data_IF_361585468350
#
_entry.id   IF_361585468350
#
_cell.length_a   1.000
_cell.length_b   1.000
_cell.length_c   1.000
_cell.angle_alpha   90.00
_cell.angle_beta   90.00
_cell.angle_gamma   90.00
#
_symmetry.space_group_name_H-M   'P 1'
#
loop_
_entity.id
_entity.type
_entity.pdbx_description
1 polymer ?
#
# COMPACT_ATOMS: atom_id res chain seq x y z
N UNK A 1 -25.31 -22.34 4.47
CA UNK A 1 -24.50 -22.73 3.28
C UNK A 1 -25.14 -22.70 1.97
N UNK A 2 -25.02 -21.58 1.06
CA UNK A 2 -25.75 -21.78 -0.33
C UNK A 2 -25.72 -22.92 -1.02
N UNK A 3 -26.36 -23.65 -1.86
CA UNK A 3 -26.42 -25.03 -2.48
C UNK A 3 -25.12 -24.36 -3.86
N UNK A 4 -24.15 -25.33 -4.18
CA UNK A 4 -23.29 -25.28 -5.54
C UNK A 4 -23.96 -24.56 -6.23
N UNK A 5 -24.83 -24.84 -6.79
CA UNK A 5 -25.79 -24.09 -8.08
C UNK A 5 -26.00 -22.89 -7.69
N UNK A 6 -26.42 -22.87 -6.82
CA UNK A 6 -26.77 -20.60 -6.83
C UNK A 6 -25.63 -20.41 -5.99
N UNK A 7 -24.34 -20.31 -6.09
CA UNK A 7 -23.17 -19.66 -6.15
C UNK A 7 -22.99 -18.19 -6.69
N UNK A 8 -22.59 -17.06 -6.23
CA UNK A 8 -22.44 -16.24 -7.88
C UNK A 8 -21.18 -16.85 -8.27
N UNK A 9 -21.19 -16.25 -9.76
CA UNK A 9 -19.96 -16.31 -10.78
C UNK A 9 -18.96 -14.72 -9.91
N UNK A 10 -17.87 -15.53 -10.14
CA UNK A 10 -16.85 -14.82 -10.01
C UNK A 10 -15.51 -14.86 -10.76
N UNK A 11 -15.26 -13.45 -11.19
CA UNK A 11 -13.52 -13.27 -11.79
C UNK A 11 -12.62 -13.14 -11.33
N UNK A 12 -11.58 -13.82 -10.77
CA UNK A 12 -11.00 -13.08 -10.37
C UNK A 12 -9.09 -12.42 -10.98
N UNK A 13 -8.82 -11.93 -10.49
CA UNK A 13 -8.00 -10.77 -11.79
C UNK A 13 -6.22 -10.62 -11.06
N UNK A 14 -5.54 -11.02 -11.70
CA UNK A 14 -4.44 -10.87 -11.50
C UNK A 14 -3.28 -9.89 -12.38
N UNK A 15 -2.87 -8.79 -12.23
CA UNK A 15 -2.01 -8.16 -13.07
C UNK A 15 -1.06 -8.26 -12.88
N UNK A 16 0.10 -8.68 -14.12
CA UNK A 16 1.46 -8.69 -14.06
C UNK A 16 2.17 -8.03 -14.92
N UNK A 17 3.12 -7.25 -14.57
CA UNK A 17 4.45 -6.49 -14.72
C UNK A 17 5.39 -7.13 -14.59
N UNK A 18 6.27 -7.90 -15.33
CA UNK A 18 7.59 -8.46 -14.73
C UNK A 18 7.51 -9.37 -13.61
N UNK A 19 6.97 -10.14 -12.97
CA UNK A 19 6.43 -10.64 -11.29
C UNK A 19 7.53 -11.19 -11.27
N UNK A 20 8.05 -12.03 -12.15
CA UNK A 20 8.92 -13.18 -12.10
C UNK A 20 8.22 -14.52 -11.13
N UNK A 21 8.40 -14.85 -10.30
CA UNK A 21 8.43 -15.83 -9.29
C UNK A 21 7.31 -16.09 -8.37
N UNK A 22 7.51 -14.36 -8.10
CA UNK A 22 6.46 -13.80 -7.42
C UNK A 22 5.00 -14.36 -7.60
N UNK A 23 4.66 -13.44 -9.33
CA UNK A 23 3.45 -13.78 -9.78
C UNK A 23 2.93 -15.09 -9.63
N UNK A 24 3.95 -16.17 -10.34
CA UNK A 24 3.47 -17.31 -10.27
C UNK A 24 3.16 -18.63 -8.74
N UNK A 25 4.18 -17.62 -7.69
CA UNK A 25 3.42 -18.19 -6.34
C UNK A 25 1.43 -17.56 -6.02
N UNK A 26 1.65 -16.49 -6.27
CA UNK A 26 0.46 -15.79 -6.36
C UNK A 26 -0.99 -16.49 -7.14
N UNK A 27 -0.38 -17.01 -8.70
CA UNK A 27 -1.53 -17.36 -8.98
C UNK A 27 -1.84 -19.03 -8.72
N UNK A 28 -0.25 -20.01 -8.47
CA UNK A 28 -0.71 -20.86 -7.50
C UNK A 28 -1.79 -20.63 -6.40
N UNK A 29 -1.92 -19.67 -5.57
CA UNK A 29 -2.16 -19.71 -4.69
C UNK A 29 -3.98 -19.26 -4.86
N UNK A 30 -4.20 -18.28 -5.28
CA UNK A 30 -4.99 -18.07 -6.61
C UNK A 30 -5.85 -19.67 -6.95
N UNK A 31 -4.99 -20.20 -7.66
CA UNK A 31 -5.52 -21.92 -8.47
C UNK A 31 -5.87 -22.39 -6.86
N UNK A 32 -5.63 -22.69 -5.86
CA UNK A 32 -6.28 -23.53 -4.53
C UNK A 32 -7.43 -23.19 -3.87
N UNK A 33 -8.25 -21.88 -4.51
CA UNK A 33 -9.29 -21.23 -3.92
C UNK A 33 -10.60 -22.53 -3.81
N UNK A 34 -10.93 -22.45 -2.67
CA UNK A 34 -12.03 -23.31 -2.33
C UNK A 34 -13.18 -22.54 -3.26
N UNK A 35 -13.68 -22.92 -4.74
CA UNK A 35 -15.07 -22.21 -5.17
C UNK A 35 -15.16 -23.46 -5.74
N UNK A 36 -16.27 -23.86 -6.18
CA UNK A 36 -17.00 -24.26 -7.54
C UNK A 36 -16.55 -23.91 -8.91
N UNK A 37 -15.85 -25.03 -9.33
CA UNK A 37 -15.04 -24.85 -10.60
C UNK A 37 -15.87 -23.91 -11.55
N UNK A 38 -17.44 -24.55 -11.82
CA UNK A 38 -18.14 -23.95 -12.95
C UNK A 38 -18.83 -22.25 -12.77
N UNK A 39 -18.03 -21.57 -11.26
CA UNK A 39 -18.75 -20.75 -10.60
C UNK A 39 -17.79 -19.53 -10.62
N UNK A 40 -16.03 -20.01 -10.63
CA UNK A 40 -15.08 -19.18 -10.87
C UNK A 40 -14.14 -18.99 -12.37
N UNK A 41 -13.53 -17.98 -12.76
CA UNK A 41 -12.88 -17.95 -13.54
C UNK A 41 -11.92 -16.93 -13.49
N UNK A 42 -10.48 -17.56 -13.31
CA UNK A 42 -9.42 -16.92 -13.14
C UNK A 42 -8.48 -16.36 -14.25
N UNK A 43 -8.17 -15.19 -13.96
CA UNK A 43 -7.72 -14.10 -15.30
C UNK A 43 -5.95 -13.86 -15.22
N UNK A 44 -4.93 -13.71 -15.59
CA UNK A 44 -3.68 -13.28 -15.58
C UNK A 44 -3.59 -12.62 -16.46
N UNK A 45 -3.63 -11.07 -16.38
CA UNK A 45 -3.48 -9.88 -17.43
C UNK A 45 -1.95 -9.77 -17.68
N UNK A 46 -1.33 -9.64 -18.28
CA UNK A 46 -0.26 -9.42 -18.54
C UNK A 46 -0.42 -7.70 -19.04
N UNK A 47 0.43 -6.72 -18.64
CA UNK A 47 1.06 -5.58 -19.00
C UNK A 47 2.21 -5.31 -20.08
N UNK A 48 2.64 -6.40 -20.81
CA UNK A 48 3.52 -6.38 -21.43
C UNK A 48 5.01 -6.61 -20.57
N UNK A 49 5.28 -7.82 -20.50
CA UNK A 49 6.08 -8.61 -18.96
C UNK A 49 7.34 -8.98 -20.18
N UNK A 50 8.51 -9.37 -20.00
CA UNK A 50 9.47 -9.57 -21.41
C UNK A 50 10.56 -10.36 -20.40
N UNK A 51 9.89 -11.06 -18.65
CA UNK A 51 10.70 -12.05 -18.10
C UNK A 51 10.63 -13.24 -18.16
N UNK A 52 9.35 -13.83 -18.56
CA UNK A 52 8.96 -15.36 -19.24
C UNK A 52 7.92 -15.43 -18.22
N UNK A 53 7.47 -14.77 -16.61
CA UNK A 53 6.65 -15.01 -16.07
C UNK A 53 5.30 -15.47 -16.89
N UNK A 54 4.94 -14.94 -18.10
CA UNK A 54 3.34 -15.44 -18.90
C UNK A 54 3.81 -16.95 -19.24
N UNK A 55 4.65 -17.09 -19.66
CA UNK A 55 4.84 -18.61 -20.65
C UNK A 55 4.73 -19.53 -19.40
N UNK A 56 5.20 -19.22 -18.30
CA UNK A 56 5.81 -20.31 -16.78
C UNK A 56 4.11 -20.55 -16.01
N UNK A 57 3.30 -19.37 -16.63
CA UNK A 57 2.25 -19.57 -15.64
C UNK A 57 1.21 -20.48 -16.68
N UNK A 58 1.28 -19.88 -17.98
CA UNK A 58 0.22 -20.77 -18.87
C UNK A 58 0.38 -22.23 -19.13
N UNK A 59 1.83 -23.01 -18.96
CA UNK A 59 2.64 -23.86 -18.68
C UNK A 59 2.37 -24.76 -17.31
N UNK A 60 2.03 -24.02 -16.39
CA UNK A 60 1.86 -24.02 -14.83
C UNK A 60 0.37 -24.99 -15.03
N UNK A 61 -0.23 -23.53 -15.12
CA UNK A 61 -1.59 -23.36 -14.99
C UNK A 61 -2.72 -23.54 -16.23
N UNK A 62 -2.62 -24.05 -17.03
CA UNK A 62 -3.80 -24.09 -17.99
C UNK A 62 -5.49 -23.62 -17.93
N UNK A 63 -5.94 -23.84 -17.11
CA UNK A 63 -7.17 -23.56 -16.24
C UNK A 63 -7.15 -22.19 -16.31
N UNK A 64 -5.72 -21.37 -16.04
CA UNK A 64 -5.68 -19.71 -16.16
C UNK A 64 -6.07 -18.90 -17.36
N UNK A 65 -6.70 -18.52 -17.10
CA UNK A 65 -6.95 -17.19 -18.94
C UNK A 65 -5.84 -16.13 -18.34
N UNK A 66 -5.44 -16.21 -19.74
CA UNK A 66 -4.55 -14.68 -20.00
C UNK A 66 -5.03 -14.03 -20.85
N UNK A 67 -4.87 -12.63 -20.89
CA UNK A 67 -5.33 -11.30 -21.29
C UNK A 67 -3.79 -10.67 -21.49
N UNK A 68 -3.50 -10.25 -23.03
CA UNK A 68 -2.02 -9.79 -22.56
C UNK A 68 -2.73 -7.88 -23.70
N UNK A 69 -1.94 -6.79 -22.81
CA UNK A 69 -1.99 -5.34 -22.90
C UNK A 69 -1.04 -5.33 -24.22
N UNK A 70 -0.15 -5.89 -24.08
CA UNK A 70 0.68 -5.56 -25.25
C UNK A 70 1.70 -4.35 -24.88
N UNK A 71 1.21 -3.69 -23.83
CA UNK A 71 2.42 -2.51 -22.96
C UNK A 71 2.21 -2.11 -21.56
N UNK A 72 3.01 -1.69 -21.15
CA UNK A 72 2.89 -1.63 -19.57
C UNK A 72 1.56 -0.55 -19.31
N UNK A 73 0.43 -0.67 -18.47
CA UNK A 73 -0.57 0.43 -18.56
C UNK A 73 -0.71 1.14 -17.34
N UNK A 74 -0.21 0.13 -16.25
CA UNK A 74 -0.21 0.56 -15.28
C UNK A 74 -1.46 -0.40 -14.51
N UNK A 75 -1.68 0.44 -13.15
CA UNK A 75 -3.03 -0.38 -12.88
C UNK A 75 -4.12 -0.60 -13.69
N UNK A 76 -4.48 0.85 -14.07
CA UNK A 76 -5.71 0.38 -14.67
C UNK A 76 -5.49 -0.80 -15.78
N UNK A 77 -4.48 -1.15 -15.88
CA UNK A 77 -4.27 -2.32 -17.34
C UNK A 77 -5.40 -3.38 -16.74
N UNK A 78 -5.35 -3.99 -15.68
CA UNK A 78 -6.52 -4.52 -14.73
C UNK A 78 -8.26 -4.21 -15.75
N UNK A 79 -8.25 -3.18 -16.44
CA UNK A 79 -9.50 -3.04 -17.32
C UNK A 79 -9.84 -4.22 -18.28
N UNK A 80 -8.94 -4.70 -18.82
CA UNK A 80 -8.76 -5.20 -19.84
C UNK A 80 -9.89 -6.82 -19.44
N UNK A 81 -9.44 -6.89 -18.05
CA UNK A 81 -10.54 -8.04 -17.51
C UNK A 81 -11.84 -7.81 -17.11
N UNK A 82 -12.01 -6.67 -16.79
CA UNK A 82 -13.16 -5.71 -16.78
C UNK A 82 -14.56 -5.20 -17.31
N UNK A 83 -13.88 -5.55 -18.45
CA UNK A 83 -14.90 -4.22 -19.82
C UNK A 83 -15.84 -5.57 -20.08
N UNK A 84 -16.26 -6.82 -19.95
CA UNK A 84 -17.15 -7.53 -20.16
C UNK A 84 -17.37 -8.31 -19.29
N UNK A 85 -18.50 -7.76 -18.21
CA UNK A 85 -18.87 -8.21 -17.35
C UNK A 85 -20.59 -9.35 -17.29
N UNK A 86 -20.82 -9.94 -18.21
CA UNK A 86 -22.03 -10.15 -18.94
C UNK A 86 -21.82 -11.83 -17.97
N UNK A 87 -22.68 -11.84 -17.05
CA UNK A 87 -22.88 -13.15 -16.45
C UNK A 87 -21.94 -13.64 -15.30
N UNK A 88 -21.27 -12.30 -15.02
CA UNK A 88 -19.95 -12.22 -14.00
C UNK A 88 -20.74 -11.32 -12.74
N UNK A 89 -21.03 -11.80 -11.57
CA UNK A 89 -21.66 -11.12 -10.18
C UNK A 89 -20.98 -10.33 -9.41
N UNK A 90 -19.48 -10.73 -9.05
CA UNK A 90 -18.21 -9.94 -8.64
C UNK A 90 -17.20 -10.12 -9.70
N UNK A 91 -15.98 -9.10 -9.12
CA UNK A 91 -14.56 -9.19 -9.63
C UNK A 91 -13.67 -9.13 -8.50
N UNK A 92 -13.09 -10.15 -8.09
CA UNK A 92 -12.17 -9.99 -7.01
C UNK A 92 -10.56 -9.43 -7.81
N UNK A 93 -10.32 -8.60 -7.15
CA UNK A 93 -8.55 -8.13 -7.77
C UNK A 93 -7.44 -8.64 -6.70
N UNK A 94 -6.64 -9.27 -6.73
CA UNK A 94 -5.88 -9.85 -6.34
C UNK A 94 -3.98 -9.68 -7.06
N UNK A 95 -3.48 -8.44 -6.39
CA UNK A 95 -2.13 -8.34 -6.33
C UNK A 95 -1.08 -9.07 -7.05
N UNK A 96 -0.42 -8.82 -7.80
CA UNK A 96 0.60 -10.11 -8.47
C UNK A 96 1.51 -10.59 -7.32
N UNK A 97 1.89 -10.07 -6.01
CA UNK A 97 2.70 -9.56 -4.72
C UNK A 97 1.66 -10.69 -3.86
N UNK A 98 0.70 -10.68 -3.78
CA UNK A 98 -0.32 -10.83 -3.04
C UNK A 98 -0.80 -12.47 -3.11
N UNK A 99 -1.22 -13.25 -1.66
CA UNK A 99 -1.49 -14.22 -1.32
C UNK A 99 -2.51 -14.57 -0.63
N UNK A 100 -3.15 -15.56 -1.46
CA UNK A 100 -4.73 -15.76 -0.38
C UNK A 100 -4.61 -17.49 -0.50
N UNK A 101 -5.73 -17.36 1.11
CA UNK A 101 -6.12 -18.21 1.69
C UNK A 101 -6.98 -19.24 0.82
N UNK A 102 -6.92 -20.47 1.29
CA UNK A 102 -7.43 -21.42 0.25
C UNK A 102 -9.29 -21.15 0.26
N UNK A 103 -9.58 -20.67 1.66
CA UNK A 103 -11.34 -20.04 1.69
C UNK A 103 -11.21 -18.60 1.91
N UNK A 104 -10.32 -17.89 1.55
CA UNK A 104 -10.02 -16.21 0.82
C UNK A 104 -11.97 -16.16 0.34
N UNK A 105 -12.33 -16.51 -0.56
CA UNK A 105 -13.15 -16.08 -1.48
C UNK A 105 -14.95 -15.73 -0.51
N UNK A 106 -15.08 -16.97 0.12
CA UNK A 106 -16.26 -17.06 0.70
C UNK A 106 -16.59 -15.86 1.46
N UNK A 107 -15.80 -15.89 2.51
CA UNK A 107 -16.56 -14.63 3.37
C UNK A 107 -16.71 -13.63 2.84
N UNK A 108 -15.88 -13.03 1.62
CA UNK A 108 -15.97 -11.56 0.72
C UNK A 108 -17.79 -11.74 -0.01
N UNK A 109 -17.76 -13.26 -0.46
CA UNK A 109 -18.92 -12.91 -1.05
C UNK A 109 -20.40 -12.79 -0.19
N UNK A 110 -19.98 -13.82 1.17
CA UNK A 110 -21.21 -13.94 1.99
C UNK A 110 -21.30 -12.36 2.66
N UNK A 111 -20.30 -11.80 3.32
CA UNK A 111 -20.45 -10.24 2.96
C UNK A 111 -21.04 -9.62 2.27
N UNK A 112 -20.85 -9.69 1.01
CA UNK A 112 -21.38 -8.51 -0.52
C UNK A 112 -22.86 -9.14 -0.49
N UNK A 113 -23.47 -10.26 0.00
CA UNK A 113 -24.59 -10.69 0.05
C UNK A 113 -25.56 -10.30 1.04
N UNK A 114 -25.03 -9.55 1.74
CA UNK A 114 -25.39 -8.94 3.41
C UNK A 114 -26.73 -8.00 2.79
N UNK A 115 -25.85 -7.04 1.92
CA UNK A 115 -26.65 -6.23 1.28
C UNK A 115 -26.55 -5.80 0.23
N UNK A 116 -27.29 -5.32 -0.83
CA UNK A 116 -26.68 -5.14 -2.42
C UNK A 116 -26.43 -3.78 -2.24
N UNK A 117 -26.26 -2.70 -1.49
CA UNK A 117 -25.52 -1.93 -1.48
C UNK A 117 -24.11 -1.49 -1.33
N UNK A 118 -23.67 -2.60 -1.20
CA UNK A 118 -22.32 -3.05 -0.86
C UNK A 118 -21.86 -3.18 -2.16
N UNK A 119 -20.62 -2.36 -2.39
CA UNK A 119 -20.30 -2.39 -3.96
C UNK A 119 -18.59 -2.81 -3.89
N UNK A 120 -18.21 -3.23 -2.71
CA UNK A 120 -16.85 -3.66 -2.21
C UNK A 120 -16.52 -4.12 -0.77
N UNK A 121 -16.18 -5.20 -0.93
CA UNK A 121 -15.66 -5.69 0.80
C UNK A 121 -13.58 -6.47 0.33
N UNK A 122 -13.24 -5.94 1.45
CA UNK A 122 -12.17 -5.59 1.11
C UNK A 122 -11.79 -6.77 2.57
N UNK A 123 -10.10 -7.42 1.92
CA UNK A 123 -9.97 -8.56 3.05
C UNK A 123 -9.52 -8.16 4.15
N UNK A 124 -8.97 -8.57 5.27
CA UNK A 124 -7.64 -8.20 6.31
C UNK A 124 -6.11 -8.83 5.26
N UNK A 125 -5.77 -7.43 4.94
CA UNK A 125 -4.45 -7.58 4.39
C UNK A 125 -3.35 -7.92 5.57
N UNK A 126 -2.39 -8.61 5.42
CA UNK A 126 -1.40 -8.89 6.60
C UNK A 126 -0.37 -8.49 5.30
N UNK A 127 0.73 -7.96 5.86
CA UNK A 127 2.29 -8.34 5.01
C UNK A 127 2.34 -9.76 4.89
N UNK A 128 3.12 -10.35 4.07
CA UNK A 128 3.55 -11.48 3.78
C UNK A 128 4.56 -12.01 4.46
N UNK A 129 5.07 -11.60 5.07
CA UNK A 129 5.95 -11.99 6.03
C UNK A 129 5.47 -11.52 7.53
N UNK A 130 5.66 -12.84 8.35
CA UNK A 130 5.56 -12.30 9.84
C UNK A 130 6.93 -12.45 10.48
N UNK A 131 6.80 -11.17 11.23
CA UNK A 131 7.67 -10.75 11.89
C UNK A 131 8.18 -10.52 13.52
N UNK A 132 9.49 -10.97 13.90
CA UNK A 132 10.17 -11.03 14.72
C UNK A 132 10.83 -9.69 15.53
N UNK A 133 9.97 -9.56 17.11
CA UNK A 133 10.71 -7.83 17.41
C UNK A 133 11.27 -7.72 18.04
N UNK A 134 12.40 -6.40 17.92
CA UNK A 134 13.34 -6.19 18.77
C UNK A 134 12.93 -4.62 19.03
N UNK A 135 12.80 -4.28 20.34
CA UNK A 135 12.52 -3.36 21.25
C UNK A 135 14.07 -2.80 21.69
N UNK A 136 14.10 -0.98 20.84
CA UNK A 136 15.19 -0.13 21.19
C UNK A 136 14.90 0.42 22.30
N UNK A 137 15.62 0.32 22.91
CA UNK A 137 15.67 1.67 24.05
C UNK A 137 17.47 2.54 23.91
N UNK A 138 16.91 3.45 23.66
CA UNK A 138 17.68 4.54 23.56
C UNK A 138 17.75 5.86 24.76
N UNK A 139 19.22 6.36 25.16
CA UNK A 139 19.39 6.83 26.31
C UNK A 139 19.85 7.71 25.10
N UNK A 140 19.97 8.96 25.14
CA UNK A 140 20.40 10.36 24.41
C UNK A 140 21.12 11.40 25.63
N UNK A 141 22.68 11.23 25.74
CA UNK A 141 23.36 12.79 26.26
C UNK A 141 22.99 13.71 25.99
N UNK A 142 22.30 14.40 24.82
CA UNK A 142 21.84 15.36 23.80
C UNK A 142 20.42 15.62 23.99
N UNK A 143 19.83 16.22 25.14
CA UNK A 143 18.69 16.75 25.37
C UNK A 143 18.07 17.50 24.31
N UNK A 144 19.13 18.21 23.59
CA UNK A 144 18.17 18.98 22.12
C UNK A 144 19.45 18.76 21.06
N UNK A 145 19.32 17.39 20.38
CA UNK A 145 20.19 17.21 19.06
C UNK A 145 19.07 16.68 18.44
N UNK A 146 19.43 16.11 16.79
CA UNK A 146 18.66 15.25 15.88
C UNK A 146 18.64 14.20 16.32
N UNK A 147 17.75 13.20 15.81
CA UNK A 147 17.92 11.87 16.52
C UNK A 147 18.77 10.95 16.57
N UNK A 148 19.53 10.60 17.93
CA UNK A 148 20.32 9.97 18.10
C UNK A 148 20.76 8.87 17.29
N UNK A 149 20.16 8.29 16.52
CA UNK A 149 20.78 7.18 16.11
C UNK A 149 19.52 6.64 15.10
N UNK A 150 20.54 5.98 13.50
CA UNK A 150 19.61 5.81 12.52
C UNK A 150 20.19 3.99 12.49
N UNK A 151 19.13 3.09 12.08
CA UNK A 151 19.23 1.93 11.41
C UNK A 151 19.21 1.95 9.80
N UNK A 152 20.85 1.58 9.23
CA UNK A 152 21.35 1.55 8.18
C UNK A 152 21.40 0.20 7.21
N UNK A 153 21.19 -1.43 8.14
CA UNK A 153 21.00 -2.67 7.27
C UNK A 153 20.27 -3.00 8.35
N UNK A 154 19.79 -4.41 8.02
CA UNK A 154 19.56 -5.95 8.71
C UNK A 154 20.09 -6.71 7.75
N UNK A 155 20.80 -7.62 8.54
CA UNK A 155 21.24 -8.92 7.79
C UNK A 155 20.77 -10.27 8.71
N UNK A 156 20.16 -11.14 8.01
CA UNK A 156 19.34 -12.38 8.71
C UNK A 156 20.18 -13.34 8.13
N UNK A 157 20.94 -14.27 9.04
CA UNK A 157 21.78 -15.30 8.26
C UNK A 157 22.88 -15.10 7.26
N UNK A 158 23.18 -13.50 7.62
CA UNK A 158 24.32 -13.41 6.16
C UNK A 158 23.61 -12.89 4.92
N UNK A 159 21.87 -12.84 4.88
CA UNK A 159 21.85 -11.85 3.83
C UNK A 159 20.85 -10.96 4.21
N UNK A 160 21.42 -9.60 3.27
CA UNK A 160 20.63 -8.54 3.32
C UNK A 160 18.55 -8.33 3.08
N UNK A 161 18.25 -8.52 4.42
CA UNK A 161 17.15 -7.91 4.93
C UNK A 161 15.87 -7.09 5.39
N UNK A 162 16.89 -5.75 5.08
CA UNK A 162 16.87 -4.29 5.69
C UNK A 162 15.60 -3.65 4.68
N UNK A 163 15.38 -4.15 3.49
CA UNK A 163 14.18 -3.65 3.07
C UNK A 163 12.85 -4.11 2.96
N UNK A 164 12.99 -5.35 3.73
CA UNK A 164 11.94 -6.04 4.44
C UNK A 164 11.62 -5.42 5.58
N UNK A 165 12.49 -4.72 6.43
CA UNK A 165 12.03 -4.80 7.21
C UNK A 165 11.39 -3.54 7.85
N UNK A 166 10.60 -3.59 9.05
CA UNK A 166 9.65 -2.38 9.32
C UNK A 166 10.25 -1.67 10.85
N UNK A 167 10.46 -0.49 11.15
CA UNK A 167 10.74 0.32 12.20
C UNK A 167 9.30 1.05 12.79
N UNK A 168 8.73 0.38 13.43
CA UNK A 168 7.65 0.82 14.31
C UNK A 168 8.37 1.77 15.37
N UNK A 169 7.45 3.30 15.44
CA UNK A 169 7.68 4.71 16.00
C UNK A 169 9.01 4.79 15.68
N UNK A 170 9.59 5.02 14.39
CA UNK A 170 10.10 5.74 13.80
C UNK A 170 9.64 6.70 13.10
N UNK A 171 10.20 7.46 12.55
CA UNK A 171 9.77 8.92 11.57
C UNK A 171 10.04 8.75 10.40
N UNK A 172 9.63 7.17 9.80
CA UNK A 172 9.68 6.37 9.11
C UNK A 172 11.34 6.53 7.72
N UNK A 173 11.11 5.81 7.15
CA UNK A 173 12.25 5.62 5.79
C UNK A 173 12.53 6.98 5.21
N UNK A 174 13.88 7.31 5.23
CA UNK A 174 14.84 8.27 4.56
C UNK A 174 15.85 7.86 3.40
N UNK A 175 16.26 8.84 2.99
CA UNK A 175 17.24 8.70 2.06
C UNK A 175 18.64 9.57 2.35
N UNK A 176 19.71 9.63 1.90
CA UNK A 176 20.40 10.46 1.89
C UNK A 176 21.65 9.70 0.42
N UNK A 177 22.85 10.24 0.59
CA UNK A 177 24.15 9.44 -0.37
C UNK A 177 24.56 8.22 -0.19
N UNK A 178 24.35 7.81 1.32
CA UNK A 178 24.47 6.51 1.47
C UNK A 178 23.96 5.18 1.08
N UNK A 179 22.30 5.72 1.23
CA UNK A 179 21.44 4.85 1.14
C UNK A 179 20.20 5.13 1.88
N UNK A 180 19.39 4.34 1.85
CA UNK A 180 18.14 4.09 2.93
C UNK A 180 18.21 3.97 3.92
N UNK A 181 17.42 4.48 5.07
CA UNK A 181 17.66 4.42 6.36
C UNK A 181 16.60 4.54 7.58
N UNK A 182 16.41 3.90 8.60
CA UNK A 182 15.44 4.69 9.29
C UNK A 182 16.15 4.93 10.96
N UNK A 183 15.37 6.33 11.32
CA UNK A 183 15.44 6.95 12.23
C UNK A 183 15.22 6.11 13.20
N UNK A 184 15.99 5.77 14.53
CA UNK A 184 15.59 5.42 15.95
C UNK A 184 14.92 6.12 16.74
N UNK A 185 13.60 5.60 17.42
CA UNK A 185 13.61 6.49 18.86
C UNK A 185 13.67 5.85 20.17
N UNK A 186 13.69 6.06 21.02
CA UNK A 186 13.44 5.25 22.57
C UNK A 186 12.11 4.54 21.99
N UNK A 187 12.03 3.38 22.45
CA UNK A 187 11.06 2.67 22.00
C UNK A 187 10.68 2.70 21.05
N UNK A 188 11.85 2.26 19.72
CA UNK A 188 11.33 1.89 18.93
C UNK A 188 11.12 0.75 18.40
N UNK A 189 10.42 -0.19 17.48
CA UNK A 189 10.07 -2.19 17.67
C UNK A 189 11.10 -2.03 16.01
N UNK A 190 12.16 -2.91 15.52
CA UNK A 190 12.91 -3.22 14.24
C UNK A 190 11.50 -4.60 14.51
N UNK A 191 11.26 -4.82 13.00
CA UNK A 191 10.64 -6.02 13.06
C UNK A 191 11.32 -6.36 11.62
N UNK A 192 12.17 -7.37 11.77
CA UNK A 192 12.50 -8.62 11.00
C UNK A 192 12.05 -9.74 10.83
N UNK A 193 11.88 -9.63 9.32
CA UNK A 193 11.18 -11.01 8.52
C UNK A 193 11.55 -12.59 9.28
N UNK A 194 10.48 -13.58 9.93
CA UNK A 194 10.59 -14.71 9.95
C UNK A 194 11.46 -15.60 9.20
N UNK A 195 11.30 -15.16 7.91
CA UNK A 195 11.59 -16.33 6.73
C UNK A 195 12.64 -15.46 5.38
N UNK A 196 13.75 -15.54 4.99
CA UNK A 196 14.42 -15.25 4.30
C UNK A 196 14.24 -15.80 2.90
N UNK A 197 13.42 -15.14 2.51
CA UNK A 197 12.85 -15.59 1.18
C UNK A 197 11.91 -16.68 1.09
N UNK A 198 10.94 -16.98 1.55
CA UNK A 198 10.15 -18.22 1.32
C UNK A 198 10.73 -19.57 1.61
N UNK A 199 11.91 -19.77 2.31
CA UNK A 199 12.87 -20.73 3.20
C UNK A 199 12.36 -21.05 4.48
N UNK A 200 12.19 -22.44 4.72
CA UNK A 200 11.56 -22.96 5.99
C UNK A 200 12.60 -22.57 7.26
N UNK A 201 14.11 -21.89 6.87
CA UNK A 201 14.61 -22.14 7.38
C UNK A 201 14.60 -20.96 8.63
N UNK A 202 14.31 -21.30 10.36
CA UNK A 202 14.08 -19.97 10.58
C UNK A 202 15.72 -19.22 10.70
N UNK A 203 15.36 -17.84 11.15
CA UNK A 203 16.08 -16.84 11.79
C UNK A 203 16.97 -17.66 13.10
N UNK A 204 18.30 -17.33 12.99
CA UNK A 204 19.70 -17.84 13.92
C UNK A 204 19.87 -16.76 14.36
N UNK A 205 20.18 -15.80 13.16
CA UNK A 205 21.08 -14.84 13.48
C UNK A 205 20.74 -13.20 12.97
N UNK A 206 20.94 -12.59 14.20
CA UNK A 206 20.64 -11.17 12.91
C UNK A 206 21.53 -10.04 13.48
N UNK A 207 21.91 -9.39 11.96
CA UNK A 207 23.03 -8.20 12.77
C UNK A 207 22.05 -7.01 12.36
N UNK A 208 22.59 -5.72 13.02
CA UNK A 208 21.76 -4.50 12.46
C UNK A 208 22.84 -3.61 12.67
N UNK A 209 23.14 -2.64 11.54
CA UNK A 209 23.97 -1.86 11.18
C UNK A 209 23.35 -0.47 11.73
N UNK A 210 24.13 0.15 12.40
CA UNK A 210 23.25 1.55 13.35
C UNK A 210 24.51 2.69 13.42
N UNK A 211 24.09 3.81 12.80
CA UNK A 211 24.83 4.87 12.64
C UNK A 211 24.42 5.77 13.52
N UNK A 212 25.60 6.21 14.82
CA UNK A 212 25.31 7.24 16.17
C UNK A 212 25.01 8.49 14.94
N UNK A 213 24.51 9.48 15.90
CA UNK A 213 24.45 11.38 15.26
C UNK A 213 24.67 11.96 16.64
N UNK A 214 24.38 11.21 17.95
CA UNK A 214 25.15 12.06 19.20
C UNK A 214 25.61 10.85 20.09
N UNK A 215 26.50 11.04 21.14
CA UNK A 215 26.28 10.12 21.98
C UNK A 215 25.20 9.42 22.46
N UNK A 216 25.52 8.39 22.11
CA UNK A 216 24.03 7.37 23.07
C UNK A 216 24.43 6.50 23.24
N UNK A 217 23.68 5.86 24.58
CA UNK A 217 23.37 4.26 24.37
C UNK A 217 21.98 3.55 23.89
N UNK A 218 22.55 2.54 23.56
CA UNK A 218 21.70 2.01 22.58
C UNK A 218 21.68 0.02 23.60
N UNK A 219 20.32 0.03 23.69
CA UNK A 219 20.06 -1.64 24.28
C UNK A 219 18.86 -1.91 23.31
N UNK A 220 19.10 -3.31 23.04
CA UNK A 220 17.96 -3.92 22.36
C UNK A 220 17.57 -5.11 23.11
N UNK A 221 16.19 -5.40 22.85
CA UNK A 221 15.24 -6.18 23.98
C UNK A 221 14.98 -7.88 23.20
N UNK A 222 15.76 -8.91 23.50
CA UNK A 222 16.25 -10.11 23.35
C UNK A 222 17.42 -10.34 22.85
N UNK A 223 18.34 -9.53 23.78
CA UNK A 223 19.98 -10.42 23.30
C UNK A 223 20.48 -10.10 24.65
N UNK A 224 21.42 -10.92 24.77
CA UNK A 224 22.25 -11.00 26.51
C UNK A 224 22.48 -9.72 26.55
N UNK A 225 21.27 -8.16 26.97
CA UNK A 225 22.08 -7.48 27.62
C UNK A 225 22.90 -6.55 27.61
N UNK A 226 23.87 -6.47 26.47
CA UNK A 226 24.88 -5.06 25.86
C UNK A 226 24.49 -4.07 25.81
N UNK A 227 24.03 -3.57 26.64
CA UNK A 227 24.43 -2.01 26.99
C UNK A 227 26.07 -1.39 25.88
N UNK A 228 25.21 -0.98 24.81
CA UNK A 228 26.13 -0.46 23.64
C UNK A 228 26.36 1.09 23.55
N UNK A 229 27.53 1.73 24.01
CA UNK A 229 27.65 2.83 24.00
C UNK A 229 28.53 3.44 23.00
N UNK A 230 27.90 4.29 21.96
CA UNK A 230 27.89 4.89 20.65
C UNK A 230 28.65 6.00 20.73
N UNK A 231 29.31 6.58 20.23
CA UNK A 231 30.05 7.60 20.16
C UNK A 231 29.57 8.15 18.65
N UNK A 232 29.48 9.98 18.80
CA UNK A 232 28.90 10.46 17.73
C UNK A 232 29.86 10.08 16.90
N UNK A 233 29.00 9.64 14.99
CA UNK A 233 29.35 9.25 13.71
C UNK A 233 30.05 7.99 13.66
N UNK A 234 30.05 7.24 15.09
CA UNK A 234 30.27 6.29 14.85
C UNK A 234 28.99 5.22 14.08
N UNK A 235 29.63 4.45 12.93
CA UNK A 235 28.92 3.26 12.61
C UNK A 235 29.15 1.60 13.13
N UNK A 236 28.39 1.13 13.82
CA UNK A 236 28.50 -0.73 13.91
C UNK A 236 27.63 -1.76 13.89
N UNK A 237 28.27 -2.78 13.63
CA UNK A 237 27.23 -3.95 13.14
C UNK A 237 27.20 -4.46 14.64
N UNK A 238 25.78 -4.63 14.77
CA UNK A 238 25.52 -5.26 16.33
C UNK A 238 25.29 -6.78 16.09
N UNK A 239 25.26 -8.04 16.49
CA UNK A 239 25.06 -9.11 16.33
C UNK A 239 23.42 -9.35 17.66
N UNK A 240 22.63 -9.61 16.98
CA UNK A 240 21.27 -9.33 18.09
C UNK A 240 20.58 -10.72 17.80
N UNK A 241 20.17 -11.24 19.41
CA UNK A 241 19.20 -12.14 19.57
C UNK A 241 17.78 -12.00 19.39
N UNK A 242 17.45 -12.57 18.60
CA UNK A 242 15.88 -12.14 18.48
C UNK A 242 14.86 -13.09 18.79
N UNK A 243 13.31 -12.82 19.31
CA UNK A 243 12.79 -13.95 19.78
C UNK A 243 12.07 -14.97 18.93
N UNK A 244 11.63 -15.69 19.52
CA UNK A 244 10.94 -17.15 18.85
C UNK A 244 9.68 -16.89 18.48
N UNK A 245 8.58 -15.81 18.92
CA UNK A 245 7.36 -15.72 18.17
C UNK A 245 6.97 -14.43 17.48
N UNK A 246 7.05 -14.95 16.14
CA UNK A 246 6.86 -13.95 15.11
C UNK A 246 5.52 -13.34 14.99
N UNK A 247 5.07 -12.24 14.68
CA UNK A 247 4.22 -11.75 14.75
C UNK A 247 3.50 -11.24 13.59
N UNK A 248 2.18 -11.32 13.20
CA UNK A 248 1.30 -10.54 12.15
C UNK A 248 1.52 -9.17 12.30
N UNK A 249 1.52 -8.58 10.96
CA UNK A 249 1.86 -7.39 11.10
C UNK A 249 0.68 -6.66 9.84
N UNK A 250 -0.30 -6.08 9.83
CA UNK A 250 -1.23 -5.35 9.25
C UNK A 250 -0.53 -4.35 7.94
N UNK A 251 -1.65 -4.83 6.75
CA UNK A 251 -1.01 -4.00 5.58
C UNK A 251 -1.87 -2.97 5.59
N UNK A 252 -2.75 -3.38 5.51
CA UNK A 252 -4.28 -2.63 5.09
C UNK A 252 -5.65 -3.66 5.43
N UNK A 253 -6.70 -3.01 6.57
CA UNK A 253 -7.83 -3.19 7.12
C UNK A 253 -9.13 -2.31 6.38
N UNK A 254 -8.75 -1.48 5.06
CA UNK A 254 -9.93 -0.57 4.45
C UNK A 254 -8.45 0.32 4.43
N UNK A 255 -9.41 1.38 3.79
CA UNK A 255 -8.87 2.82 3.16
C UNK A 255 -9.29 4.07 3.78
N UNK A 256 -9.14 5.11 3.58
CA UNK A 256 -10.05 6.19 3.92
C UNK A 256 -9.42 7.75 3.62
N UNK A 257 -9.83 8.90 3.43
CA UNK A 257 -9.36 9.96 2.78
C UNK A 257 -9.30 11.14 3.64
N UNK A 258 -8.69 11.68 4.33
CA UNK A 258 -8.76 12.86 4.81
C UNK A 258 -9.16 14.46 4.30
N UNK A 259 -9.05 15.23 4.85
CA UNK A 259 -9.87 16.51 4.35
C UNK A 259 -8.10 17.13 3.79
N UNK A 260 -7.47 16.86 2.91
CA UNK A 260 -6.03 17.11 2.66
C UNK A 260 -6.29 16.39 1.21
N UNK A 261 -7.57 15.62 0.69
CA UNK A 261 -7.41 14.32 0.34
C UNK A 261 -6.24 13.55 -0.27
N UNK A 262 -5.56 13.24 1.61
CA UNK A 262 -4.52 12.48 1.26
C UNK A 262 -5.49 10.72 1.62
N UNK A 263 -4.96 10.08 0.80
CA UNK A 263 -5.37 8.25 0.93
C UNK A 263 -4.64 7.89 2.08
N UNK A 264 -5.24 6.79 3.07
CA UNK A 264 -4.38 6.73 4.16
C UNK A 264 -4.86 5.31 4.55
N UNK A 265 -4.20 4.54 4.51
CA UNK A 265 -4.40 2.90 4.95
C UNK A 265 -4.58 2.88 6.68
N UNK A 266 -5.55 1.75 6.82
CA UNK A 266 -5.99 1.47 7.97
C UNK A 266 -5.26 0.46 8.62
N UNK A 267 -4.92 0.44 10.14
CA UNK A 267 -3.66 -0.52 10.29
C UNK A 267 -2.31 -0.62 10.38
N UNK A 268 -2.08 -0.24 8.96
CA UNK A 268 -0.83 -0.15 8.44
C UNK A 268 0.08 -0.23 9.56
N UNK A 269 1.38 -0.90 9.47
CA UNK A 269 2.02 -1.38 10.55
C UNK A 269 1.27 -1.48 11.73
N UNK A 270 0.29 -1.85 12.06
CA UNK A 270 -0.16 -2.72 13.61
C UNK A 270 0.35 -4.02 13.69
N UNK A 271 0.76 -4.51 14.53
CA UNK A 271 0.69 -5.43 15.09
C UNK A 271 -0.87 -6.27 15.40
N UNK A 272 -1.51 -7.26 14.13
CA UNK A 272 -2.22 -8.20 14.10
C UNK A 272 -2.63 -8.75 15.63
N UNK A 273 -3.74 -8.23 16.22
CA UNK A 273 -3.97 -8.48 18.12
C UNK A 273 -5.18 -9.29 17.96
N UNK A 274 -6.26 -9.20 16.76
CA UNK A 274 -7.38 -9.67 16.77
C UNK A 274 -8.31 -8.28 16.70
N UNK A 275 -7.41 -6.86 16.77
CA UNK A 275 -8.34 -5.47 17.04
C UNK A 275 -9.37 -5.21 15.58
N UNK A 276 -8.98 -5.51 14.75
CA UNK A 276 -9.90 -5.85 14.02
C UNK A 276 -10.45 -6.95 12.77
N UNK A 277 -10.77 -7.69 13.98
CA UNK A 277 -11.69 -9.10 14.02
C UNK A 277 -13.60 -8.63 13.57
N UNK A 278 -13.51 -7.18 13.91
CA UNK A 278 -14.83 -6.81 13.38
C UNK A 278 -15.34 -5.84 11.96
N UNK A 279 -16.05 -6.77 11.23
CA UNK A 279 -16.37 -5.93 9.82
C UNK A 279 -17.20 -4.43 10.13
N UNK A 280 -16.35 -3.53 9.48
CA UNK A 280 -16.39 -2.40 9.65
C UNK A 280 -16.74 -1.63 8.39
N UNK A 281 -17.26 -0.35 8.02
CA UNK A 281 -17.59 0.20 6.83
C UNK A 281 -16.66 1.11 6.88
N UNK A 282 -15.91 1.27 5.69
CA UNK A 282 -14.70 1.84 5.28
C UNK A 282 -15.10 2.86 4.10
N UNK A 283 -13.88 4.11 4.47
CA UNK A 283 -14.60 5.32 3.32
C UNK A 283 -13.64 4.79 1.54
N UNK A 284 -12.56 4.09 1.81
CA UNK A 284 -12.15 3.62 0.67
C UNK A 284 -11.34 2.00 0.83
N UNK A 285 -10.91 0.98 -0.37
CA UNK A 285 -10.77 0.37 -0.52
C UNK A 285 -9.19 0.11 -0.91
N UNK A 286 -8.23 -0.92 -1.23
CA UNK A 286 -6.83 -1.25 -1.31
C UNK A 286 -7.07 -1.73 -2.53
N UNK A 287 -6.47 -1.86 -3.94
CA UNK A 287 -6.57 -2.61 -5.00
C UNK A 287 -5.30 -3.58 -4.70
N UNK A 288 -4.68 -3.64 -3.38
CA UNK A 288 -3.77 -4.82 -3.63
C UNK A 288 -4.37 -5.90 -3.63
N UNK A 289 -5.93 -6.26 -2.66
CA UNK A 289 -7.13 -7.73 -2.95
C UNK A 289 -7.98 -6.31 -2.09
N UNK A 290 -9.24 -6.84 -3.06
CA UNK A 290 -10.84 -6.51 -3.10
C UNK A 290 -11.94 -6.99 -3.81
N UNK A 291 -13.22 -7.69 -3.59
CA UNK A 291 -14.09 -8.28 -4.03
C UNK A 291 -14.97 -7.24 -4.37
N UNK A 292 -14.93 -6.58 -6.12
CA UNK A 292 -15.74 -5.62 -6.46
C UNK A 292 -17.27 -6.36 -6.73
N UNK A 293 -18.35 -5.24 -6.55
CA UNK A 293 -19.60 -6.20 -7.27
C UNK A 293 -19.66 -5.89 -8.68
N UNK A 294 -19.71 -6.48 -9.81
CA UNK A 294 -19.97 -6.45 -11.24
C UNK A 294 -20.94 -4.93 -11.33
N UNK A 295 -22.29 -4.81 -10.50
CA UNK A 295 -23.25 -3.67 -10.91
C UNK A 295 -22.56 -2.61 -10.65
N UNK A 296 -21.77 -2.49 -9.87
CA UNK A 296 -20.91 -0.99 -9.23
C UNK A 296 -19.90 -0.88 -10.30
N UNK A 297 -19.25 -1.88 -11.36
CA UNK A 297 -18.18 -1.21 -11.88
C UNK A 297 -19.48 -0.75 -13.31
N UNK A 298 -20.37 -1.70 -13.76
CA UNK A 298 -21.32 -1.08 -14.55
C UNK A 298 -21.83 0.34 -13.91
N UNK A 299 -22.20 0.64 -12.90
CA UNK A 299 -22.58 1.95 -12.50
C UNK A 299 -21.72 2.89 -12.75
N UNK A 300 -20.66 2.90 -12.45
CA UNK A 300 -19.52 3.95 -11.98
C UNK A 300 -18.70 4.34 -12.92
N UNK A 301 -18.57 2.79 -13.80
CA UNK A 301 -17.52 2.38 -14.85
C UNK A 301 -15.47 2.35 -14.15
N UNK A 302 -14.94 1.71 -14.74
CA UNK A 302 -13.69 1.27 -15.14
C UNK A 302 -12.85 2.14 -13.97
N UNK A 303 -11.44 1.76 -13.95
CA UNK A 303 -10.40 2.71 -13.71
C UNK A 303 -9.94 3.61 -14.85
N UNK A 304 -9.81 5.19 -14.27
CA UNK A 304 -9.04 6.07 -15.42
C UNK A 304 -7.65 5.53 -15.81
N UNK A 305 -7.44 5.38 -16.82
CA UNK A 305 -5.96 5.03 -17.07
C UNK A 305 -5.31 6.51 -16.85
N UNK A 306 -5.51 7.42 -16.48
CA UNK A 306 -5.06 8.85 -16.66
C UNK A 306 -4.03 8.89 -15.27
N UNK A 307 -4.56 7.82 -14.12
CA UNK A 307 -3.49 7.61 -13.19
C UNK A 307 -2.55 6.66 -13.18
N UNK A 308 -2.41 5.92 -14.25
CA UNK A 308 -1.46 4.56 -14.38
C UNK A 308 -1.38 4.04 -13.11
N UNK A 309 -0.68 4.82 -12.36
CA UNK A 309 -0.50 4.26 -10.39
C UNK A 309 -0.60 4.65 -9.72
N UNK A 310 -1.35 4.13 -8.38
CA UNK A 310 -1.58 5.19 -7.17
C UNK A 310 -2.77 5.94 -7.95
N UNK A 311 -4.02 6.12 -6.71
CA UNK A 311 -5.11 6.60 -6.48
C UNK A 311 -6.29 6.24 -8.07
N UNK A 312 -5.98 5.07 -8.64
CA UNK A 312 -6.88 4.48 -9.22
C UNK A 312 -8.26 4.14 -8.49
N UNK A 313 -7.86 3.14 -7.67
CA UNK A 313 -8.53 2.43 -6.37
C UNK A 313 -9.35 3.41 -5.80
N UNK A 314 -8.64 4.75 -5.33
CA UNK A 314 -9.12 6.05 -4.52
C UNK A 314 -10.21 6.75 -5.69
N UNK A 315 -10.22 7.08 -6.76
CA UNK A 315 -10.81 7.43 -8.01
C UNK A 315 -12.01 6.72 -8.05
N UNK A 316 -11.88 5.79 -8.33
CA UNK A 316 -13.30 4.75 -8.32
C UNK A 316 -13.75 4.32 -7.21
N UNK A 317 -13.26 4.43 -5.99
CA UNK A 317 -13.91 4.06 -4.94
C UNK A 317 -15.01 5.71 -4.25
N UNK A 318 -14.34 6.85 -4.68
CA UNK A 318 -14.78 8.18 -4.35
C UNK A 318 -16.24 8.15 -5.39
N UNK A 319 -15.82 7.42 -6.78
CA UNK A 319 -17.09 7.54 -7.66
C UNK A 319 -18.16 7.05 -7.23
N UNK A 320 -18.35 6.10 -6.85
CA UNK A 320 -18.36 4.62 -6.27
C UNK A 320 -19.76 5.09 -4.57
N UNK A 321 -18.61 5.60 -3.90
CA UNK A 321 -19.28 6.59 -2.67
C UNK A 321 -20.14 7.41 -3.36
N UNK A 322 -19.57 8.37 -4.17
CA UNK A 322 -20.76 9.47 -4.67
C UNK A 322 -22.28 8.79 -5.67
N UNK A 323 -22.33 7.64 -6.15
CA UNK A 323 -23.04 6.41 -6.24
C UNK A 323 -23.96 5.77 -5.07
N UNK A 324 -23.20 6.29 -4.34
CA UNK A 324 -24.06 5.48 -3.16
C UNK A 324 -23.71 3.98 -2.69
N UNK A 325 -22.66 3.57 -3.22
CA UNK A 325 -21.94 2.07 -2.83
C UNK A 325 -21.71 2.33 -1.62
N UNK A 326 -21.86 1.51 -0.77
CA UNK A 326 -21.03 1.56 0.37
C UNK A 326 -19.54 0.46 0.38
N UNK A 327 -18.66 0.63 0.98
CA UNK A 327 -17.59 -0.34 1.12
C UNK A 327 -17.21 -1.04 2.80
N UNK A 328 -16.71 -2.26 3.15
CA UNK A 328 -16.86 -2.96 4.27
C UNK A 328 -15.32 -3.73 4.23
N UNK A 329 -14.85 -4.14 5.35
CA UNK A 329 -14.01 -5.07 5.24
C UNK A 329 -14.63 -6.90 6.34
N UNK A 330 -14.32 -7.28 5.47
CA UNK A 330 -14.21 -9.04 5.88
C UNK A 330 -13.29 -9.35 6.68
N UNK A 331 -12.91 -9.70 7.91
CA UNK A 331 -11.58 -9.97 8.55
C UNK A 331 -11.43 -11.46 8.39
N UNK A 332 -12.34 -11.98 8.40
CA UNK A 332 -12.41 -13.68 8.00
C UNK A 332 -11.95 -13.93 6.75
N UNK A 333 -11.37 -13.18 6.13
CA UNK A 333 -10.53 -13.18 4.58
C UNK A 333 -9.39 -12.42 4.75
N UNK A 334 -8.49 -13.58 4.90
CA UNK A 334 -7.11 -12.95 4.92
C UNK A 334 -6.18 -13.31 3.82
N UNK A 335 -5.40 -12.11 3.32
CA UNK A 335 -4.86 -12.02 2.31
C UNK A 335 -2.93 -11.60 2.72
N UNK A 336 -1.84 -12.12 1.91
CA UNK A 336 -0.88 -11.70 2.69
C UNK A 336 -0.20 -11.03 1.64
N UNK A 337 0.69 -9.98 1.57
CA UNK A 337 0.80 -9.01 0.58
C UNK A 337 3.00 -8.44 0.84
N UNK A 338 3.34 -8.65 0.07
CA UNK A 338 4.80 -8.41 -0.12
C UNK A 338 4.58 -6.57 0.33
N UNK A 339 3.57 -6.14 -0.43
CA UNK A 339 3.81 -4.71 -0.17
C UNK A 339 5.19 -3.85 -1.05
N UNK A 340 5.05 -3.00 -1.97
CA UNK A 340 5.99 -2.01 -2.36
C UNK A 340 6.82 -2.83 -3.65
N UNK A 341 6.51 -3.94 -3.97
CA UNK A 341 7.02 -4.81 -5.04
C UNK A 341 7.68 -4.33 -6.23
N UNK A 342 7.04 -3.53 -6.80
CA UNK A 342 6.83 -3.18 -8.51
C UNK A 342 7.23 -1.72 -7.83
N UNK A 343 7.28 -0.62 -6.87
CA UNK A 343 7.47 0.24 -6.74
C UNK A 343 8.31 0.30 -4.95
N UNK A 344 9.36 0.83 -4.79
CA UNK A 344 10.22 1.30 -4.05
C UNK A 344 9.24 2.35 -2.97
N UNK A 345 8.96 2.14 -2.19
CA UNK A 345 7.89 2.94 -1.16
C UNK A 345 9.47 4.27 -0.96
N UNK A 346 8.79 5.61 -1.44
CA UNK A 346 9.40 6.88 -1.03
C UNK A 346 10.50 7.31 -2.40
N UNK A 347 10.31 6.07 -2.95
CA UNK A 347 10.74 6.42 -4.58
C UNK A 347 10.19 7.74 -5.83
N UNK A 348 11.24 8.42 -6.31
CA UNK A 348 10.78 9.58 -7.01
C UNK A 348 9.57 9.38 -8.04
N UNK A 349 9.60 7.94 -8.50
CA UNK A 349 8.03 7.37 -9.35
C UNK A 349 7.17 7.36 -8.80
N UNK A 350 6.77 7.00 -7.16
CA UNK A 350 6.26 7.04 -6.19
C UNK A 350 5.35 7.81 -5.62
N UNK A 351 6.60 9.11 -5.22
CA UNK A 351 6.31 10.45 -5.16
C UNK A 351 5.90 11.22 -6.12
N UNK A 352 6.19 11.09 -7.23
CA UNK A 352 5.53 11.62 -8.53
C UNK A 352 3.99 11.30 -8.59
N UNK A 353 4.13 10.36 -8.92
CA UNK A 353 2.13 9.49 -9.13
C UNK A 353 1.35 9.56 -8.03
N UNK A 354 1.74 9.46 -6.44
CA UNK A 354 1.02 9.90 -5.48
C UNK A 354 0.43 11.21 -5.65
N UNK A 355 1.63 12.24 -5.91
CA UNK A 355 1.20 13.72 -5.52
C UNK A 355 0.67 14.37 -6.53
N UNK A 356 0.83 13.83 -8.48
CA UNK A 356 0.41 14.44 -9.18
C UNK A 356 -1.50 13.96 -8.91
N UNK A 357 -1.26 12.32 -8.85
CA UNK A 357 -2.63 12.00 -8.74
C UNK A 357 -4.05 12.15 -7.72
N UNK A 358 -3.24 12.32 -5.91
CA UNK A 358 -3.96 13.24 -5.06
C UNK A 358 -4.38 14.57 -5.64
N UNK A 359 -3.60 15.81 -6.49
CA UNK A 359 -4.13 16.43 -7.42
C UNK A 359 -5.34 16.68 -8.27
N UNK A 360 -5.40 15.17 -8.63
CA UNK A 360 -5.93 15.01 -10.12
C UNK A 360 -7.31 14.49 -9.42
N UNK A 361 -7.25 13.39 -7.73
CA UNK A 361 -8.79 13.16 -7.34
C UNK A 361 -9.22 14.59 -6.54
N UNK A 362 -8.73 15.79 -6.36
CA UNK A 362 -9.04 17.13 -6.03
C UNK A 362 -9.78 17.66 -6.56
N UNK A 363 -9.07 17.55 -8.32
CA UNK A 363 -9.50 18.43 -9.47
C UNK A 363 -11.16 17.76 -9.52
N UNK A 364 -10.67 16.60 -9.53
CA UNK A 364 -12.37 15.66 -9.77
C UNK A 364 -13.26 16.04 -8.64
N UNK A 365 -12.78 15.79 -6.90
CA UNK A 365 -13.98 15.43 -6.86
C UNK A 365 -14.29 16.68 -5.62
N UNK A 366 -13.26 17.45 -5.16
CA UNK A 366 -13.24 18.23 -4.05
C UNK A 366 -13.86 19.60 -4.27
N UNK A 367 -14.50 20.15 -3.25
CA UNK A 367 -15.19 21.43 -3.50
C UNK A 367 -14.16 22.97 -4.16
N UNK A 368 -14.66 23.60 -4.88
CA UNK A 368 -13.98 24.63 -4.75
C UNK A 368 -12.43 25.46 -4.24
N UNK A 369 -13.58 25.43 -3.08
CA UNK A 369 -12.63 25.92 -1.79
C UNK A 369 -11.54 25.24 -1.34
N UNK A 370 -11.54 23.82 -1.45
CA UNK A 370 -10.76 23.09 -1.29
C UNK A 370 -9.37 22.61 -2.11
N UNK A 371 -10.30 22.84 -3.40
CA UNK A 371 -9.40 23.03 -4.75
C UNK A 371 -8.06 24.31 -4.49
N UNK A 372 -8.85 25.60 -4.34
CA UNK A 372 -7.78 26.77 -3.84
C UNK A 372 -7.19 26.53 -2.77
N UNK A 373 -7.20 25.75 -1.98
CA UNK A 373 -6.87 25.69 -0.33
C UNK A 373 -5.51 24.57 -0.64
N UNK A 374 -5.93 23.75 -1.04
CA UNK A 374 -5.19 22.62 -1.30
C UNK A 374 -3.91 23.18 -2.21
N UNK A 375 -4.30 23.46 -3.56
CA UNK A 375 -3.24 24.06 -4.48
C UNK A 375 -2.37 25.21 -3.81
N UNK A 376 -2.98 26.21 -2.96
CA UNK A 376 -2.15 27.05 -2.57
C UNK A 376 -1.25 26.73 -1.52
N UNK A 377 -1.48 25.53 -0.67
CA UNK A 377 -1.15 25.25 0.14
C UNK A 377 0.27 23.94 -0.58
N UNK A 378 0.20 23.59 -1.42
CA UNK A 378 1.34 23.02 -2.38
C UNK A 378 2.13 24.15 -2.55
N UNK A 379 1.83 25.27 -3.76
CA UNK A 379 2.73 25.94 -3.73
C UNK A 379 3.56 26.51 -2.69
N UNK A 380 2.68 27.09 -1.11
CA UNK A 380 3.51 27.61 -0.16
C UNK A 380 4.09 26.62 0.86
N UNK A 381 4.38 25.55 0.42
CA UNK A 381 4.67 24.08 1.12
C UNK A 381 6.34 23.48 0.16
N UNK A 382 5.84 24.28 -1.19
CA UNK A 382 7.20 23.87 -2.25
C UNK A 382 8.11 25.07 -1.92
N UNK A 383 7.07 26.38 -1.89
CA UNK A 383 8.14 27.86 -1.52
C UNK A 383 8.77 27.35 0.10
N UNK A 384 8.49 26.94 0.94
CA UNK A 384 8.97 26.51 2.39
C UNK A 384 10.45 25.45 1.55
N UNK A 385 10.07 24.54 1.06
CA UNK A 385 11.18 23.62 0.64
C UNK A 385 12.68 24.33 0.28
N UNK A 386 11.98 25.20 -1.15
CA UNK A 386 12.95 26.09 -1.36
C UNK A 386 13.65 26.90 -0.45
N UNK A 387 13.45 27.98 0.67
CA UNK A 387 13.20 28.38 1.57
C UNK A 387 14.52 27.71 2.41
N UNK A 388 14.16 26.62 2.84
CA UNK A 388 14.83 25.86 3.69
C UNK A 388 15.92 25.02 3.00
N UNK A 389 16.21 24.97 1.69
CA UNK A 389 17.49 24.69 1.23
C UNK A 389 18.23 25.55 0.60
N UNK A 390 17.47 27.02 0.90
CA UNK A 390 18.78 28.17 0.16
C UNK A 390 19.28 28.51 1.91
N UNK A 391 18.23 28.59 2.57
CA UNK A 391 19.28 28.75 4.21
C UNK A 391 20.07 27.76 4.82
N UNK A 392 20.09 26.82 4.56
CA UNK A 392 20.73 25.64 4.97
C UNK A 392 22.04 25.08 4.17
N UNK A 393 21.87 25.58 2.46
CA UNK A 393 23.07 25.83 1.74
C UNK A 393 24.12 27.06 2.29
N UNK A 394 23.13 28.47 2.26
CA UNK A 394 24.38 30.00 3.10
C UNK A 394 24.49 29.34 4.18
N UNK A 395 23.81 28.69 5.39
CA UNK A 395 24.88 28.06 6.80
C UNK A 395 25.71 27.49 6.37
N UNK A 396 25.57 26.25 5.57
CA UNK A 396 26.90 25.09 5.27
C UNK A 396 27.76 25.55 3.95
N UNK A 397 27.69 26.58 3.19
CA UNK A 397 28.36 27.43 2.72
C UNK A 397 28.33 26.25 1.03
N UNK A 398 27.39 25.56 1.09
CA UNK A 398 27.05 24.72 -0.14
C UNK A 398 26.04 25.08 -1.25
N UNK A 399 26.09 24.39 -2.47
CA UNK A 399 24.52 24.58 -3.46
C UNK A 399 23.61 23.84 -2.21
N UNK A 400 22.60 24.58 -3.00
CA UNK A 400 21.11 24.32 -2.42
C UNK A 400 20.76 22.58 -3.01
N UNK A 401 20.47 21.84 -2.37
CA UNK A 401 19.60 20.90 -3.16
C UNK A 401 18.17 20.64 -3.13
N UNK A 402 17.80 20.87 -4.39
CA UNK A 402 16.87 21.70 -4.75
C UNK A 402 15.84 20.37 -5.25
N UNK A 403 16.07 19.13 -5.17
CA UNK A 403 15.55 17.90 -5.09
C UNK A 403 14.47 17.43 -5.27
N UNK A 404 13.57 17.94 -3.75
CA UNK A 404 12.23 17.78 -3.20
C UNK A 404 11.63 18.89 -3.83
N UNK A 405 12.10 20.47 -4.49
CA UNK A 405 11.30 21.70 -4.90
C UNK A 405 11.19 21.18 -6.68
N UNK A 406 11.97 20.28 -6.59
CA UNK A 406 12.00 19.93 -8.77
C UNK A 406 10.95 18.68 -8.89
N UNK A 407 10.97 17.59 -7.39
CA UNK A 407 9.33 16.60 -7.37
C UNK A 407 8.57 16.92 -7.59
N UNK A 408 8.26 17.74 -6.42
CA UNK A 408 6.94 18.64 -6.51
C UNK A 408 6.63 19.16 -7.31
N UNK A 409 7.34 20.52 -8.24
CA UNK A 409 6.76 21.18 -9.32
C UNK A 409 6.74 20.36 -10.56
N UNK A 410 7.93 18.85 -10.72
CA UNK A 410 7.29 18.15 -11.89
C UNK A 410 5.71 17.57 -11.78
N UNK A 411 5.60 16.95 -10.69
CA UNK A 411 4.52 16.77 -10.39
C UNK A 411 3.08 17.43 -10.44
N UNK A 412 3.03 18.57 -9.46
CA UNK A 412 1.96 19.87 -10.10
C UNK A 412 1.81 20.18 -11.11
N UNK A 413 3.11 20.49 -12.38
CA UNK A 413 3.11 21.16 -13.59
C UNK A 413 2.46 19.45 -14.31
N UNK A 414 2.40 18.70 -13.81
CA UNK A 414 1.64 17.18 -14.70
C UNK A 414 0.33 17.19 -14.40
N UNK A 415 0.06 17.45 -13.49
CA UNK A 415 -1.25 17.52 -12.95
C UNK A 415 -2.07 18.69 -13.66
N UNK A 416 -1.71 19.54 -13.49
CA UNK A 416 -2.07 21.13 -14.39
C UNK A 416 -2.16 20.55 -15.86
N UNK A 417 -1.02 19.63 -16.30
CA UNK A 417 -1.14 19.35 -17.84
C UNK A 417 -2.54 18.90 -18.37
N UNK A 418 -3.16 17.96 -17.18
CA UNK A 418 -4.35 17.29 -17.27
C UNK A 418 -5.82 17.83 -16.59
N UNK A 419 -5.65 18.86 -16.35
CA UNK A 419 -6.60 20.15 -15.81
C UNK A 419 -7.42 19.93 -17.28
N UNK A 420 -7.87 19.99 -17.91
CA UNK A 420 -8.96 19.90 -18.95
C UNK A 420 -9.40 18.82 -18.96
N UNK A 421 -8.61 17.77 -19.10
CA UNK A 421 -9.36 16.24 -18.97
C UNK A 421 -10.02 16.34 -17.84
N UNK A 422 -9.71 16.57 -16.52
CA UNK A 422 -9.75 16.54 -14.93
C UNK A 422 -11.13 17.30 -14.56
N UNK A 423 -11.37 18.44 -15.71
CA UNK A 423 -12.43 19.44 -15.54
C UNK A 423 -13.90 18.52 -16.50
N UNK A 424 -13.83 17.79 -17.81
CA UNK A 424 -14.30 17.09 -18.05
C UNK A 424 -14.98 16.14 -17.26
N UNK A 425 -14.00 15.43 -16.64
CA UNK A 425 -14.03 14.26 -15.87
C UNK A 425 -15.32 14.63 -14.37
N UNK A 426 -14.29 15.70 -13.98
CA UNK A 426 -15.53 16.34 -12.76
C UNK A 426 -16.79 16.78 -13.10
N UNK A 427 -17.26 17.47 -14.55
CA UNK A 427 -18.25 17.69 -15.39
C UNK A 427 -19.55 16.16 -15.20
N UNK A 428 -18.34 15.13 -15.51
CA UNK A 428 -19.23 13.68 -15.66
C UNK A 428 -19.88 12.93 -14.64
N UNK A 429 -18.38 13.49 -13.44
CA UNK A 429 -18.66 12.79 -12.64
C UNK A 429 -19.89 13.10 -11.49
N UNK A 430 -20.34 14.57 -11.40
CA UNK A 430 -21.31 15.92 -10.76
C UNK A 430 -22.32 15.40 -11.41
N UNK A 431 -22.33 15.06 -12.87
CA UNK A 431 -24.11 14.79 -12.85
C UNK A 431 -24.42 13.53 -12.76
N UNK A 432 -23.59 12.92 -12.41
CA UNK A 432 -24.49 11.35 -11.72
C UNK A 432 -24.16 11.27 -10.25
N UNK A 433 -23.67 11.74 -9.70
CA UNK A 433 -23.15 11.53 -8.54
C UNK A 433 -24.66 11.89 -7.52
N UNK A 434 -24.92 11.55 -6.30
CA UNK A 434 -26.46 11.13 -5.84
C UNK A 434 -25.97 11.77 -4.36
N UNK A 435 -24.58 11.79 -4.05
CA UNK A 435 -24.49 12.85 -2.63
C UNK A 435 -24.16 13.96 -2.69
N UNK A 436 -24.57 14.78 -1.94
CA UNK A 436 -24.10 15.69 -1.60
C UNK A 436 -22.47 15.62 -1.52
N UNK A 437 -21.52 16.77 -1.55
CA UNK A 437 -20.17 17.25 -1.41
C UNK A 437 -19.76 16.64 0.44
N UNK A 438 -20.63 17.15 1.11
CA UNK A 438 -20.43 17.13 2.68
C UNK A 438 -20.34 15.65 2.69
N UNK A 439 -21.77 14.87 2.04
CA UNK A 439 -21.97 13.72 2.55
C UNK A 439 -20.77 12.85 2.14
N UNK A 440 -20.69 12.73 0.99
CA UNK A 440 -19.34 12.28 0.19
C UNK A 440 -17.93 12.03 0.79
N UNK A 441 -17.56 13.75 1.33
CA UNK A 441 -16.29 13.45 1.99
C UNK A 441 -16.61 12.82 3.23
N UNK A 442 -17.52 13.30 4.38
CA UNK A 442 -17.77 12.20 5.77
C UNK A 442 -17.81 11.15 4.81
N UNK A 443 -18.42 10.37 4.40
CA UNK A 443 -18.43 8.83 4.38
C UNK A 443 -16.93 8.38 3.77
N UNK A 444 -15.87 9.09 3.50
CA UNK A 444 -14.90 8.66 2.54
C UNK A 444 -13.81 8.84 3.78
N UNK A 445 -13.86 9.49 4.68
CA UNK A 445 -13.12 9.96 5.93
C UNK A 445 -13.67 9.11 6.74
N UNK A 446 -14.08 7.95 6.33
CA UNK A 446 -14.93 6.93 7.32
C UNK A 446 -13.82 5.91 7.74
N UNK A 447 -13.64 6.04 9.09
CA UNK A 447 -12.15 4.86 9.85
C UNK A 447 -12.73 3.55 10.44
N UNK A 448 -12.30 2.10 10.01
CA UNK A 448 -12.12 1.29 11.11
C UNK A 448 -12.72 1.27 12.18
N UNK A 449 -12.20 2.39 12.98
CA UNK A 449 -12.73 2.60 14.45
C UNK A 449 -13.21 3.70 14.95
N UNK A 450 -14.28 3.85 13.99
CA UNK A 450 -15.55 4.88 13.88
C UNK A 450 -14.76 6.32 14.49
N UNK A 451 -13.44 6.75 14.57
CA UNK A 451 -13.04 8.06 14.46
C UNK A 451 -13.09 8.40 13.37
N UNK A 452 -13.83 9.96 13.99
CA UNK A 452 -14.01 11.28 12.46
C UNK A 452 -12.05 11.58 12.03
N UNK A 453 -12.40 11.76 11.02
CA UNK A 453 -11.02 12.10 10.54
C UNK A 453 -11.13 13.42 10.37
#
# INVERSE_FOLDING_TARGET
MMSPKSRPFVRVVLLDFNGGQTIIEAVRAVVQTQWPADRIEIVCVDNGSTDGSLEAIQNEFPSVAVIRNGKNLGFPGNNSAMKELHGVDFVALVNSDAFVERNWLEPLVERAGTDRGIGAVSPKILFADRFLEITVKLQDDERRGPKPAALRGVSSNGQDVFTRCHVAGSGGRACDREGIFEWLNDGSIIRVPESIGGGTAGVTDVVVDIESHSNCMVTFGGSAEGEHNLSSGACVSLPLSVGRNPVDVVNNVGSWIDGTWTGHESGLYDVDRGQFDTPTEVGTWCGAAVLLRAEMIADVGLFDETFFLYYEDTDLAVRGRGRGWRFVTEPKSVVRHVHSASTVEGSAVAEHYIERNRLLVVLRHASVSDILRIFARHVLVTGSYLRTAYVAALSLRQRPDLTQVHRRTASFLAALKLLPRSLVSRRKIASHRLLSRHELVRQIGSRPDGSAA
#
